data_IF_884841787549
#
_entry.id   IF_884841787549
#
_cell.length_a   1.000
_cell.length_b   1.000
_cell.length_c   1.000
_cell.angle_alpha   90.00
_cell.angle_beta   90.00
_cell.angle_gamma   90.00
#
_symmetry.space_group_name_H-M   'P 1'
#
loop_
_entity.id
_entity.type
_entity.pdbx_description
1 polymer ?
#
# COMPACT_ATOMS: atom_id res chain seq x y z
N UNK A 1 -20.46 -70.61 31.05
CA UNK A 1 -19.90 -70.42 30.30
C UNK A 1 -20.91 -69.04 29.64
N UNK A 2 -20.34 -67.62 29.59
CA UNK A 2 -21.61 -66.54 29.38
C UNK A 2 -20.04 -65.77 28.65
N UNK A 3 -19.76 -64.91 28.10
CA UNK A 3 -18.66 -63.83 27.29
C UNK A 3 -19.63 -62.70 27.53
N UNK A 4 -19.29 -61.83 28.63
CA UNK A 4 -20.14 -60.61 28.60
C UNK A 4 -19.53 -59.45 27.63
N UNK A 5 -19.67 -58.88 26.36
CA UNK A 5 -19.00 -57.91 25.88
C UNK A 5 -19.24 -56.60 26.38
N UNK A 6 -18.43 -55.89 26.32
CA UNK A 6 -18.25 -54.52 27.54
C UNK A 6 -17.86 -53.98 26.01
N UNK A 7 -19.16 -52.91 25.83
CA UNK A 7 -19.18 -51.51 24.93
C UNK A 7 -18.53 -50.92 25.04
N UNK A 8 -17.04 -50.46 24.78
CA UNK A 8 -16.24 -49.61 24.70
C UNK A 8 -16.82 -47.90 24.31
N UNK A 9 -17.99 -47.16 24.72
CA UNK A 9 -17.91 -46.04 24.40
C UNK A 9 -16.85 -44.69 24.24
N UNK A 10 -16.55 -45.13 22.90
CA UNK A 10 -15.18 -43.88 22.76
C UNK A 10 -15.84 -42.41 22.32
N UNK A 11 -16.04 -41.40 23.53
CA UNK A 11 -16.29 -40.29 23.69
C UNK A 11 -15.27 -39.46 22.31
N UNK A 12 -15.79 -39.20 21.46
CA UNK A 12 -15.15 -38.24 20.32
C UNK A 12 -15.11 -36.99 21.45
N UNK A 13 -14.51 -35.73 21.95
CA UNK A 13 -14.07 -35.14 22.32
C UNK A 13 -13.68 -34.15 21.23
N UNK A 14 -14.67 -34.15 20.50
CA UNK A 14 -13.95 -32.72 20.22
C UNK A 14 -13.30 -31.53 20.58
N UNK A 15 -12.06 -31.53 19.90
CA UNK A 15 -11.34 -30.41 20.73
C UNK A 15 -12.05 -29.01 19.55
N UNK A 16 -12.87 -28.24 20.37
CA UNK A 16 -13.24 -26.95 20.06
C UNK A 16 -12.07 -26.17 20.53
N UNK A 17 -10.67 -25.92 19.19
CA UNK A 17 -10.13 -24.95 19.48
C UNK A 17 -10.78 -23.71 19.51
N UNK A 18 -10.89 -23.02 20.46
CA UNK A 18 -10.88 -21.49 20.98
C UNK A 18 -10.21 -21.13 20.19
N UNK A 19 -10.51 -20.29 19.50
CA UNK A 19 -9.25 -19.30 18.47
C UNK A 19 -9.19 -18.33 20.14
N UNK A 20 -8.68 -18.67 20.56
CA UNK A 20 -8.31 -17.26 21.91
C UNK A 20 -8.31 -15.57 20.74
N UNK A 21 -8.53 -15.26 20.98
CA UNK A 21 -8.62 -13.48 20.16
C UNK A 21 -7.08 -13.37 20.48
N UNK A 22 -5.60 -13.54 19.66
CA UNK A 22 -4.78 -12.87 20.34
C UNK A 22 -4.35 -11.17 20.38
N UNK A 23 -4.61 -10.61 21.37
CA UNK A 23 -4.90 -9.51 21.14
C UNK A 23 -3.76 -8.76 21.63
N UNK A 24 -3.17 -7.88 20.86
CA UNK A 24 -1.71 -7.46 21.05
C UNK A 24 -1.76 -6.21 20.40
N UNK A 25 -1.11 -4.91 21.74
CA UNK A 25 -1.81 -3.22 21.33
C UNK A 25 -3.06 -3.02 20.85
N UNK A 26 -4.22 -3.46 21.64
CA UNK A 26 -5.71 -2.75 21.39
C UNK A 26 -5.88 -3.48 19.79
N UNK A 27 -5.48 -4.34 19.05
CA UNK A 27 -5.72 -4.95 18.26
C UNK A 27 -6.28 -6.10 18.52
N UNK A 28 -7.46 -6.77 17.70
CA UNK A 28 -8.25 -8.04 18.15
C UNK A 28 -8.30 -8.86 16.71
N UNK A 29 -7.71 -9.86 16.43
CA UNK A 29 -7.44 -10.73 15.17
C UNK A 29 -9.20 -11.29 15.39
N UNK A 30 -10.04 -11.26 14.14
CA UNK A 30 -11.27 -11.62 14.33
C UNK A 30 -11.44 -12.77 12.92
N UNK A 31 -10.13 -12.54 12.00
CA UNK A 31 -10.14 -13.51 10.88
C UNK A 31 -8.64 -14.17 10.60
N UNK A 32 -8.52 -15.00 9.75
CA UNK A 32 -7.30 -14.77 8.98
C UNK A 32 -7.52 -16.15 7.97
N UNK A 33 -6.68 -15.61 6.45
CA UNK A 33 -6.81 -17.31 5.86
C UNK A 33 -5.93 -17.77 6.17
N UNK A 34 -6.55 -19.26 5.83
CA UNK A 34 -5.00 -20.40 5.54
C UNK A 34 -3.94 -20.56 4.50
N UNK A 35 -4.21 -19.62 3.72
CA UNK A 35 -3.21 -19.63 3.16
C UNK A 35 -1.96 -18.66 2.95
N UNK A 36 -0.55 -18.62 2.65
CA UNK A 36 0.28 -18.07 2.55
C UNK A 36 0.32 -17.89 0.91
N UNK A 37 1.06 -16.51 0.92
CA UNK A 37 1.27 -15.61 -0.78
C UNK A 37 2.30 -15.06 -0.42
N UNK A 38 3.58 -15.01 -1.69
CA UNK A 38 4.65 -14.41 -1.57
C UNK A 38 4.95 -13.14 -1.58
N UNK A 39 4.37 -12.31 -1.90
CA UNK A 39 4.10 -10.83 -2.15
C UNK A 39 2.58 -10.50 -2.10
N UNK A 40 2.16 -10.08 -0.95
CA UNK A 40 0.87 -9.54 -1.50
C UNK A 40 0.82 -7.64 -1.34
N UNK A 41 0.06 -7.06 -2.69
CA UNK A 41 -1.05 -6.13 -2.63
C UNK A 41 -1.58 -5.67 -1.27
N UNK A 42 -1.68 -3.88 -1.57
CA UNK A 42 -2.67 -3.52 -0.76
C UNK A 42 -3.97 -4.58 -0.73
N UNK A 43 -5.10 -4.93 0.40
CA UNK A 43 -6.11 -5.15 0.69
C UNK A 43 -7.22 -4.11 0.79
N UNK A 44 -8.59 -4.47 -0.77
CA UNK A 44 -9.74 -3.71 -0.57
C UNK A 44 -10.44 -4.58 0.26
N UNK A 45 -11.50 -4.46 0.88
CA UNK A 45 -12.85 -4.76 0.81
C UNK A 45 -14.23 -5.02 0.45
N UNK A 46 -14.68 -5.84 -0.24
CA UNK A 46 -15.69 -5.50 -0.55
C UNK A 46 -17.34 -5.88 -0.28
N UNK A 47 -18.40 -5.12 -0.92
CA UNK A 47 -19.48 -4.73 -0.17
C UNK A 47 -19.78 -6.18 0.33
N UNK A 48 -19.84 -7.05 -0.14
CA UNK A 48 -20.18 -8.89 0.82
C UNK A 48 -19.40 -8.99 1.81
N UNK A 49 -18.31 -8.37 2.21
CA UNK A 49 -17.54 -8.61 3.05
C UNK A 49 -16.20 -9.60 2.87
N UNK A 50 -15.89 -10.03 1.45
CA UNK A 50 -14.77 -10.49 1.00
C UNK A 50 -14.22 -9.70 0.77
N UNK A 51 -12.17 -9.84 0.67
CA UNK A 51 -11.81 -9.14 -0.14
C UNK A 51 -10.82 -9.67 -0.86
N UNK A 52 -10.48 -8.19 -2.36
CA UNK A 52 -9.97 -8.53 -3.22
C UNK A 52 -8.54 -7.79 -3.12
N UNK A 53 -7.22 -9.00 -3.19
CA UNK A 53 -5.48 -7.95 -3.37
C UNK A 53 -5.38 -9.15 -4.71
N UNK A 54 -3.74 -8.24 -4.99
CA UNK A 54 -3.01 -8.84 -5.75
C UNK A 54 -1.44 -9.87 -5.07
N UNK A 55 -1.53 -11.04 -5.57
CA UNK A 55 0.16 -11.66 -5.25
C UNK A 55 1.08 -11.12 -6.36
N UNK A 56 1.91 -9.99 -6.39
CA UNK A 56 2.09 -9.26 -6.98
C UNK A 56 3.91 -10.53 -7.55
N UNK A 57 4.23 -11.19 -7.03
CA UNK A 57 5.65 -12.18 -7.25
C UNK A 57 4.99 -12.94 -8.30
N UNK A 58 3.53 -13.93 -7.63
CA UNK A 58 3.15 -14.93 -8.74
C UNK A 58 1.91 -14.22 -9.86
N UNK A 59 1.80 -12.36 -9.80
CA UNK A 59 1.14 -11.92 -10.16
C UNK A 59 0.12 -12.03 -11.15
N UNK A 60 -1.16 -12.84 -9.85
CA UNK A 60 -2.21 -13.53 -9.55
C UNK A 60 -3.29 -12.71 -8.61
N UNK A 61 -4.39 -12.08 -9.41
CA UNK A 61 -5.42 -11.22 -8.77
C UNK A 61 -6.58 -12.12 -8.60
N UNK A 62 -6.56 -11.86 -6.57
CA UNK A 62 -7.84 -12.82 -5.79
C UNK A 62 -8.68 -12.12 -5.33
N UNK A 63 -9.58 -13.07 -5.28
CA UNK A 63 -11.10 -12.54 -4.30
C UNK A 63 -10.97 -13.73 -3.28
N UNK A 64 -11.38 -13.32 -1.89
CA UNK A 64 -11.09 -14.39 -0.57
C UNK A 64 -12.45 -14.03 0.37
N UNK A 65 -12.64 -14.62 0.83
CA UNK A 65 -13.55 -14.87 1.89
C UNK A 65 -12.92 -15.35 3.15
N UNK A 66 -12.19 -14.19 4.18
CA UNK A 66 -11.78 -15.02 5.66
C UNK A 66 -12.33 -15.91 6.88
N UNK A 67 -14.04 -16.21 6.09
CA UNK A 67 -14.78 -17.06 7.38
C UNK A 67 -14.56 -17.95 6.67
N UNK A 68 -14.83 -18.19 5.61
CA UNK A 68 -14.65 -19.83 5.08
C UNK A 68 -13.62 -20.03 4.33
N UNK A 69 -12.36 -19.12 4.52
CA UNK A 69 -11.10 -19.54 3.96
C UNK A 69 -11.18 -19.37 2.43
N UNK A 70 -12.27 -19.46 1.53
CA UNK A 70 -12.40 -19.41 0.21
C UNK A 70 -11.59 -18.49 -1.12
N UNK A 71 -11.41 -18.98 -1.88
CA UNK A 71 -9.90 -18.53 -2.99
C UNK A 71 -10.66 -18.80 -3.95
N UNK A 72 -10.35 -17.49 -4.66
CA UNK A 72 -11.23 -17.62 -6.32
C UNK A 72 -10.16 -16.48 -6.81
N UNK A 73 -9.11 -17.28 -8.02
CA UNK A 73 -8.63 -16.42 -8.65
C UNK A 73 -9.69 -15.84 -9.43
N UNK A 74 -9.38 -14.51 -9.76
CA UNK A 74 -10.23 -13.77 -10.82
C UNK A 74 -9.25 -13.48 -12.12
N UNK A 75 -10.02 -13.82 -13.44
CA UNK A 75 -9.37 -13.31 -14.89
C UNK A 75 -8.59 -14.28 -15.19
N UNK A 76 -7.26 -13.65 -15.86
CA UNK A 76 -6.65 -14.66 -16.49
C UNK A 76 -5.55 -13.77 -16.89
N UNK A 77 -4.49 -14.52 -16.19
CA UNK A 77 -2.80 -13.49 -16.59
C UNK A 77 -2.55 -14.37 -17.85
N UNK A 78 -1.85 -13.39 -18.34
CA UNK A 78 -0.95 -13.56 -19.90
C UNK A 78 0.22 -12.59 -19.74
N UNK A 79 1.14 -13.61 -20.72
CA UNK A 79 2.80 -13.04 -20.65
C UNK A 79 2.79 -11.42 -21.19
N UNK A 80 1.60 -11.67 -22.47
CA UNK A 80 1.02 -9.77 -23.46
C UNK A 80 0.37 -10.27 -23.25
N UNK A 81 -0.06 -8.66 -23.65
CA UNK A 81 -1.45 -7.99 -24.10
C UNK A 81 -1.67 -6.74 -24.72
N UNK A 82 -2.51 -7.50 -25.52
CA UNK A 82 -2.98 -6.12 -26.88
C UNK A 82 -3.90 -5.16 -26.25
N UNK A 83 -3.49 -3.91 -26.68
CA UNK A 83 -4.08 -3.06 -26.27
C UNK A 83 -5.98 -2.82 -26.17
N UNK A 84 -6.38 -3.73 -26.83
CA UNK A 84 -8.11 -4.22 -27.07
C UNK A 84 -8.44 -5.67 -26.33
N UNK A 85 -7.22 -6.04 -25.90
CA UNK A 85 -7.59 -7.08 -24.94
C UNK A 85 -9.28 -7.26 -23.85
N UNK A 86 -9.73 -8.22 -24.16
CA UNK A 86 -10.74 -8.19 -22.86
C UNK A 86 -10.13 -7.58 -21.30
N UNK A 87 -11.12 -6.84 -20.35
CA UNK A 87 -10.89 -6.60 -19.23
C UNK A 87 -10.53 -7.77 -18.43
N UNK A 88 -10.69 -9.20 -18.42
CA UNK A 88 -10.51 -10.41 -17.61
C UNK A 88 -9.25 -10.66 -17.73
N UNK A 89 -7.81 -10.06 -18.97
CA UNK A 89 -6.71 -10.06 -19.15
C UNK A 89 -5.53 -8.91 -18.56
N UNK A 90 -4.88 -9.84 -17.34
CA UNK A 90 -3.96 -9.03 -16.97
C UNK A 90 -2.53 -9.70 -17.35
N UNK A 91 -1.02 -8.68 -16.98
CA UNK A 91 0.35 -9.03 -17.27
C UNK A 91 0.90 -8.89 -15.89
N UNK A 92 0.49 -7.79 -14.88
CA UNK A 92 0.88 -7.65 -14.17
C UNK A 92 -0.23 -6.84 -12.73
N UNK A 93 -0.86 -8.11 -12.20
CA UNK A 93 -1.77 -6.97 -11.30
C UNK A 93 -0.86 -6.07 -9.87
N UNK A 94 -0.98 -4.67 -9.50
CA UNK A 94 0.25 -4.55 -9.17
C UNK A 94 -0.50 -3.85 -7.70
N UNK A 95 -1.77 -3.12 -8.01
CA UNK A 95 -2.31 -2.26 -6.70
C UNK A 95 -4.01 -2.59 -7.47
N UNK A 96 -5.17 -2.82 -6.14
CA UNK A 96 -6.32 -2.64 -6.32
C UNK A 96 -6.99 -1.42 -5.51
N UNK A 97 -8.19 -1.20 -6.02
CA UNK A 97 -8.91 0.06 -5.80
C UNK A 97 -10.36 0.01 -5.88
N UNK A 98 -10.97 0.64 -4.71
CA UNK A 98 -12.44 0.29 -4.47
C UNK A 98 -12.96 1.73 -5.16
N UNK A 99 -13.77 1.96 -6.35
CA UNK A 99 -14.39 2.81 -6.83
C UNK A 99 -15.87 3.27 -6.27
N UNK A 100 -16.33 2.52 -4.93
CA UNK A 100 -17.85 2.56 -5.03
C UNK A 100 -18.51 1.85 -5.68
N UNK A 101 -19.81 1.86 -5.52
CA UNK A 101 -20.95 1.05 -6.04
C UNK A 101 -20.75 -0.35 -6.54
N UNK A 102 -19.98 -0.89 -5.59
CA UNK A 102 -19.31 -2.52 -6.02
C UNK A 102 -18.65 -2.84 -6.85
N UNK A 103 -17.82 -1.54 -7.31
CA UNK A 103 -16.67 -1.91 -8.16
C UNK A 103 -15.48 -1.33 -7.66
N UNK A 104 -14.29 -2.62 -8.28
CA UNK A 104 -13.06 -2.42 -7.92
C UNK A 104 -12.03 -2.15 -9.18
N UNK A 105 -11.30 -1.45 -8.91
CA UNK A 105 -10.27 -1.65 -9.95
C UNK A 105 -9.04 -1.68 -9.75
N UNK A 106 -8.56 -2.71 -10.79
CA UNK A 106 -7.19 -3.90 -10.97
C UNK A 106 -6.39 -2.60 -11.74
N UNK A 107 -5.36 -2.43 -11.10
CA UNK A 107 -3.93 -1.40 -11.88
C UNK A 107 -2.92 -2.56 -12.06
N UNK A 108 -2.66 -2.93 -13.67
CA UNK A 108 -1.78 -3.94 -14.17
C UNK A 108 -0.65 -2.44 -14.55
N UNK A 109 0.59 -3.02 -13.76
CA UNK A 109 1.67 -1.85 -13.81
C UNK A 109 2.47 -1.86 -14.98
N UNK A 110 2.59 -3.11 -15.25
CA UNK A 110 3.08 -3.86 -16.83
C UNK A 110 2.58 -3.49 -18.26
N UNK A 111 1.49 -3.42 -18.17
CA UNK A 111 0.45 -3.00 -18.65
C UNK A 111 -0.23 -1.48 -19.40
N UNK A 112 0.09 -0.64 -18.08
CA UNK A 112 -0.46 0.56 -17.64
C UNK A 112 -1.64 0.28 -18.27
N UNK A 113 -2.32 -0.24 -17.54
CA UNK A 113 -4.08 -0.29 -17.54
C UNK A 113 -4.70 -0.99 -16.56
N UNK A 114 -5.82 0.07 -16.20
CA UNK A 114 -6.89 -0.07 -15.25
C UNK A 114 -8.11 -0.79 -15.81
N UNK A 115 -8.09 -1.95 -14.76
CA UNK A 115 -9.27 -3.36 -15.80
C UNK A 115 -10.49 -2.60 -14.36
N UNK A 116 -11.55 -2.40 -14.57
CA UNK A 116 -12.71 -3.18 -13.82
C UNK A 116 -13.46 -4.47 -13.58
N UNK A 117 -14.04 -4.25 -12.55
CA UNK A 117 -14.27 -5.59 -11.68
C UNK A 117 -15.76 -5.55 -11.26
N UNK A 118 -16.04 -6.11 -10.88
CA UNK A 118 -17.64 -6.21 -9.90
C UNK A 118 -17.30 -7.09 -8.51
N UNK A 119 -18.79 -6.89 -7.61
CA UNK A 119 -18.16 -7.59 -6.01
C UNK A 119 -18.34 -8.82 -6.42
N UNK A 120 -18.63 -9.63 -7.40
CA UNK A 120 -18.52 -10.96 -7.70
C UNK A 120 -17.53 -11.14 -8.57
N UNK A 121 -16.31 -10.55 -8.68
CA UNK A 121 -15.15 -11.05 -9.70
C UNK A 121 -14.94 -10.86 -11.05
N UNK A 122 -16.10 -10.25 -11.44
CA UNK A 122 -16.56 -10.63 -13.20
C UNK A 122 -15.65 -9.27 -14.04
N UNK A 123 -15.08 -9.33 -14.68
CA UNK A 123 -14.72 -7.97 -15.16
C UNK A 123 -15.69 -7.43 -16.07
N UNK A 124 -15.60 -6.04 -15.54
CA UNK A 124 -16.34 -5.11 -16.55
C UNK A 124 -16.35 -4.23 -17.56
N UNK A 125 -14.99 -3.29 -17.61
CA UNK A 125 -14.47 -2.72 -18.95
C UNK A 125 -13.17 -2.53 -18.70
N UNK A 126 -12.04 -1.99 -19.12
CA UNK A 126 -11.09 -0.99 -19.44
C UNK A 126 -11.21 0.11 -19.08
N UNK A 127 -10.73 0.99 -18.22
CA UNK A 127 -10.83 2.57 -18.10
C UNK A 127 -9.85 3.17 -18.99
N UNK A 128 -10.48 3.90 -19.80
CA UNK A 128 -9.21 4.47 -20.25
C UNK A 128 -8.71 5.76 -20.03
N UNK A 129 -7.11 5.02 -19.44
CA UNK A 129 -6.94 6.08 -18.43
C UNK A 129 -6.17 7.09 -19.56
N UNK A 130 -6.77 8.26 -19.57
CA UNK A 130 -6.58 9.36 -20.32
C UNK A 130 -4.18 9.89 -19.79
N UNK A 131 -3.91 9.58 -20.86
CA UNK A 131 -2.11 9.52 -20.75
C UNK A 131 -1.96 11.09 -20.50
N UNK A 132 -1.98 11.62 -19.09
CA UNK A 132 -2.06 13.07 -18.73
C UNK A 132 -0.27 12.85 -18.08
N UNK A 133 0.39 13.72 -18.76
CA UNK A 133 1.93 13.52 -18.47
C UNK A 133 2.92 12.16 -17.67
N UNK A 134 2.97 11.38 -18.66
CA UNK A 134 4.25 10.28 -18.32
C UNK A 134 3.08 8.89 -17.96
N UNK A 135 4.19 7.75 -18.35
CA UNK A 135 3.76 6.56 -17.89
C UNK A 135 3.54 6.07 -16.40
N UNK A 136 3.43 7.00 -15.45
CA UNK A 136 2.88 6.33 -13.92
C UNK A 136 1.82 6.13 -14.51
N UNK A 137 0.70 4.95 -13.55
CA UNK A 137 -0.61 4.84 -13.54
C UNK A 137 -1.70 5.64 -12.09
N UNK A 138 -2.72 5.63 -12.67
CA UNK A 138 -3.31 6.25 -11.82
C UNK A 138 -3.82 5.06 -10.53
N UNK A 139 -3.26 5.73 -9.56
CA UNK A 139 -3.56 4.10 -8.28
C UNK A 139 -4.57 4.68 -7.45
N UNK A 140 -5.08 6.08 -7.54
CA UNK A 140 -5.84 6.44 -6.23
C UNK A 140 -7.08 6.48 -6.86
N UNK A 141 -8.61 6.27 -6.19
CA UNK A 141 -9.64 6.39 -6.66
C UNK A 141 -10.83 6.99 -5.72
N UNK A 142 -11.54 7.95 -6.40
CA UNK A 142 -12.42 8.35 -5.30
C UNK A 142 -13.84 7.66 -5.64
N UNK A 143 -14.93 8.09 -5.40
CA UNK A 143 -16.60 7.31 -5.38
C UNK A 143 -17.33 7.86 -6.39
N UNK A 144 -16.97 9.08 -6.52
CA UNK A 144 -17.68 10.56 -7.30
C UNK A 144 -17.14 10.83 -8.43
N UNK A 145 -16.25 9.66 -8.72
CA UNK A 145 -16.00 9.80 -10.40
C UNK A 145 -14.56 10.24 -11.26
N UNK A 146 -13.75 10.11 -9.88
CA UNK A 146 -12.41 10.95 -10.39
C UNK A 146 -11.23 9.89 -9.55
N UNK A 147 -10.29 9.87 -10.69
CA UNK A 147 -8.99 9.48 -10.60
C UNK A 147 -7.76 10.33 -10.22
N UNK A 148 -6.85 9.62 -9.32
CA UNK A 148 -5.75 10.75 -9.04
C UNK A 148 -4.63 10.09 -9.09
N UNK A 149 -3.54 10.98 -9.86
CA UNK A 149 -1.90 10.49 -10.27
C UNK A 149 -1.24 11.70 -9.69
N UNK A 150 0.11 11.19 -9.08
CA UNK A 150 1.30 11.62 -8.58
C UNK A 150 1.79 12.06 -9.82
N UNK A 151 2.46 13.25 -10.31
CA UNK A 151 3.20 13.63 -11.68
C UNK A 151 4.47 13.56 -11.30
N UNK A 152 5.27 12.95 -11.03
CA UNK A 152 6.48 11.97 -11.26
C UNK A 152 7.19 12.82 -12.36
N UNK A 153 7.11 12.81 -13.00
CA UNK A 153 7.46 13.60 -14.31
C UNK A 153 8.41 14.83 -14.24
N UNK A 154 7.86 15.12 -13.18
CA UNK A 154 8.11 16.76 -13.00
C UNK A 154 9.47 16.49 -12.05
N UNK A 155 9.38 15.49 -11.63
CA UNK A 155 10.90 15.10 -11.05
C UNK A 155 11.81 14.26 -11.77
N UNK A 156 11.24 13.21 -12.70
CA UNK A 156 12.14 13.00 -13.91
C UNK A 156 12.83 13.21 -15.12
N UNK A 157 12.14 14.75 -14.45
CA UNK A 157 12.77 15.46 -15.54
C UNK A 157 12.23 15.64 -17.39
N UNK A 158 11.50 16.00 -17.85
CA UNK A 158 11.75 16.61 -19.34
C UNK A 158 12.04 17.79 -19.77
N UNK A 159 13.34 17.94 -18.82
CA UNK A 159 14.37 18.53 -19.62
C UNK A 159 15.49 18.37 -20.03
N UNK A 160 15.46 19.56 -20.89
CA UNK A 160 17.00 18.88 -22.14
C UNK A 160 18.00 18.00 -21.68
N UNK A 161 18.86 17.47 -22.14
CA UNK A 161 20.17 16.49 -21.32
C UNK A 161 21.26 17.35 -21.12
N UNK A 162 21.09 17.11 -19.94
CA UNK A 162 22.50 18.06 -18.86
C UNK A 162 21.92 19.24 -17.51
N UNK A 163 20.48 19.20 -18.20
CA UNK A 163 19.64 20.32 -17.14
C UNK A 163 19.18 19.58 -15.98
N UNK A 164 19.13 19.21 -14.73
CA UNK A 164 18.15 18.88 -13.45
C UNK A 164 17.29 19.34 -13.11
N UNK A 165 15.84 19.21 -13.44
CA UNK A 165 15.14 20.55 -13.31
C UNK A 165 14.96 19.79 -11.62
N UNK A 166 14.83 20.29 -10.39
CA UNK A 166 14.84 20.14 -9.06
C UNK A 166 13.26 20.77 -8.97
N UNK A 167 11.88 20.37 -8.93
CA UNK A 167 10.58 21.21 -8.80
C UNK A 167 10.64 20.93 -7.00
N UNK A 168 10.69 22.37 -6.39
CA UNK A 168 10.33 22.69 -5.30
C UNK A 168 9.12 21.70 -4.46
N UNK A 169 8.21 21.43 -5.67
CA UNK A 169 6.89 20.92 -5.64
C UNK A 169 6.72 20.06 -6.70
N UNK A 170 5.73 18.87 -6.42
CA UNK A 170 5.06 17.52 -7.19
C UNK A 170 3.59 17.88 -7.01
N UNK A 171 3.06 18.19 -8.22
CA UNK A 171 1.86 18.41 -8.29
C UNK A 171 0.86 16.96 -8.38
N UNK A 172 -0.32 16.71 -8.00
CA UNK A 172 -1.27 15.76 -7.69
C UNK A 172 -2.28 15.94 -8.33
N UNK A 173 -2.70 15.44 -9.31
CA UNK A 173 -3.62 15.62 -10.45
C UNK A 173 -4.86 14.70 -10.55
N UNK A 174 -5.79 14.98 -10.02
CA UNK A 174 -6.97 14.53 -10.82
C UNK A 174 -7.67 14.89 -11.89
N UNK A 175 -8.10 13.24 -12.37
CA UNK A 175 -8.53 13.10 -13.44
C UNK A 175 -10.15 12.78 -13.73
N UNK A 176 -10.81 13.41 -14.21
CA UNK A 176 -12.23 12.86 -14.58
C UNK A 176 -12.85 11.45 -15.43
N UNK A 177 -12.87 10.78 -14.82
CA UNK A 177 -12.99 9.37 -15.54
C UNK A 177 -13.99 9.41 -16.74
N UNK A 178 -14.61 9.99 -16.70
CA UNK A 178 -16.09 10.63 -17.68
C UNK A 178 -15.46 11.39 -18.62
N UNK A 179 -14.74 12.69 -18.42
CA UNK A 179 -14.30 13.90 -18.98
C UNK A 179 -13.52 13.66 -19.54
N UNK A 180 -12.44 12.60 -18.71
CA UNK A 180 -10.87 13.53 -19.15
C UNK A 180 -10.13 14.91 -18.58
N UNK A 181 -11.64 15.86 -17.59
CA UNK A 181 -11.00 16.96 -17.30
C UNK A 181 -9.98 16.95 -16.10
N UNK A 182 -8.90 17.78 -16.45
CA UNK A 182 -7.65 17.45 -15.37
C UNK A 182 -7.69 18.67 -14.60
N UNK A 183 -7.15 18.57 -13.46
CA UNK A 183 -6.57 19.55 -12.41
C UNK A 183 -5.75 19.04 -11.60
N UNK A 184 -5.20 20.43 -11.17
CA UNK A 184 -4.33 20.57 -10.03
C UNK A 184 -5.02 20.39 -8.55
N UNK A 185 -5.01 19.27 -7.54
CA UNK A 185 -5.48 19.55 -6.28
C UNK A 185 -4.63 19.58 -5.33
N UNK A 186 -3.76 19.33 -5.25
CA UNK A 186 -2.88 19.48 -4.01
C UNK A 186 -1.12 19.60 -5.18
N UNK A 187 -0.22 19.97 -4.11
CA UNK A 187 1.17 19.84 -4.36
C UNK A 187 1.95 19.29 -2.95
N UNK A 188 2.53 18.28 -3.33
CA UNK A 188 3.69 17.85 -2.02
C UNK A 188 4.91 18.32 -2.33
N UNK A 189 5.64 18.22 -1.53
CA UNK A 189 7.60 18.61 -1.17
C UNK A 189 7.96 17.86 -2.26
N UNK A 190 8.89 18.47 -3.01
CA UNK A 190 10.03 18.14 -3.48
C UNK A 190 10.69 16.90 -2.65
N UNK A 191 11.13 15.99 -3.19
CA UNK A 191 12.34 15.25 -2.89
C UNK A 191 13.54 15.99 -2.24
N UNK A 192 14.45 15.12 -1.53
CA UNK A 192 15.71 16.10 -0.55
C UNK A 192 16.48 15.16 -2.23
N UNK A 193 17.62 15.59 -1.97
CA UNK A 193 18.57 15.32 -2.98
C UNK A 193 19.84 15.25 -2.25
N UNK A 194 20.80 14.34 -2.64
CA UNK A 194 22.39 14.44 -3.01
C UNK A 194 23.39 13.09 -3.78
N UNK A 195 24.44 13.58 -3.72
CA UNK A 195 25.16 12.37 -4.70
C UNK A 195 25.26 10.86 -4.16
N UNK A 196 24.95 10.49 -5.21
CA UNK A 196 25.24 8.71 -4.73
C UNK A 196 26.30 8.58 -6.10
N UNK A 197 27.09 7.81 -5.47
CA UNK A 197 28.51 7.14 -6.44
C UNK A 197 27.84 5.84 -7.21
N UNK A 198 28.11 5.40 -8.57
CA UNK A 198 28.11 4.34 -8.99
C UNK A 198 29.54 3.99 -9.95
N UNK A 199 30.13 2.99 -9.25
CA UNK A 199 31.81 2.91 -9.59
C UNK A 199 32.38 4.28 -9.49
N UNK A 200 32.76 4.81 -10.50
CA UNK A 200 33.23 6.09 -11.16
C UNK A 200 32.83 7.21 -11.64
N UNK A 201 31.15 6.80 -11.42
CA UNK A 201 30.27 7.97 -11.46
C UNK A 201 29.52 8.71 -10.60
N UNK A 202 29.57 9.92 -10.41
CA UNK A 202 28.46 10.26 -9.41
C UNK A 202 27.41 11.16 -10.56
N UNK A 203 26.22 10.58 -9.55
CA UNK A 203 24.93 11.11 -10.05
C UNK A 203 24.06 11.63 -9.23
N UNK A 204 22.92 12.43 -9.14
CA UNK A 204 22.12 13.47 -8.46
C UNK A 204 21.30 11.43 -8.07
N UNK A 205 20.88 11.76 -6.50
CA UNK A 205 19.88 11.14 -5.97
C UNK A 205 19.39 11.11 -4.94
N UNK A 206 17.82 10.72 -5.04
CA UNK A 206 16.67 11.19 -3.33
C UNK A 206 17.64 10.58 -2.46
N UNK A 207 18.03 11.29 -1.59
CA UNK A 207 18.34 10.71 -0.06
C UNK A 207 17.44 10.14 0.63
N UNK A 208 18.21 9.02 0.82
CA UNK A 208 17.36 7.74 1.55
C UNK A 208 16.88 8.38 3.00
N UNK A 209 15.77 7.86 3.61
CA UNK A 209 15.36 7.90 4.96
C UNK A 209 14.59 9.75 4.97
N UNK A 210 15.00 10.38 3.69
CA UNK A 210 14.34 11.66 3.47
C UNK A 210 13.12 12.23 3.72
N UNK A 211 12.43 13.20 5.00
CA UNK A 211 11.13 12.61 4.76
C UNK A 211 10.60 13.09 3.42
N UNK A 212 8.87 12.57 2.90
CA UNK A 212 8.49 13.05 2.02
C UNK A 212 6.96 13.01 2.25
N UNK A 213 5.95 13.86 1.20
CA UNK A 213 4.92 14.08 1.64
C UNK A 213 4.34 12.29 0.63
N UNK A 214 2.67 12.53 1.52
CA UNK A 214 2.02 11.32 1.21
C UNK A 214 0.71 11.19 0.87
N UNK A 215 0.64 11.58 -0.51
CA UNK A 215 -1.07 11.99 -0.98
C UNK A 215 -2.66 10.95 -0.77
N UNK A 216 -3.20 10.88 -0.31
CA UNK A 216 -4.51 9.99 -0.44
C UNK A 216 -5.42 10.95 -0.84
N UNK A 217 -7.47 10.32 -1.04
CA UNK A 217 -8.33 10.24 -1.02
C UNK A 217 -9.22 9.45 -0.54
N UNK A 218 -10.38 10.01 -0.05
CA UNK A 218 -11.46 9.13 0.44
C UNK A 218 -12.51 9.01 -0.16
N UNK A 219 -13.38 7.96 0.00
CA UNK A 219 -14.17 7.83 -1.22
C UNK A 219 -14.88 9.09 -1.48
N UNK A 220 -15.52 9.75 -0.52
CA UNK A 220 -15.99 10.50 -0.96
C UNK A 220 -15.80 11.87 -1.38
N UNK A 221 -14.46 12.23 -1.90
CA UNK A 221 -13.25 12.95 -2.58
C UNK A 221 -12.62 13.80 -1.94
N UNK A 222 -12.95 14.04 -0.57
CA UNK A 222 -12.08 14.51 0.75
C UNK A 222 -10.52 13.87 0.62
N UNK A 223 -9.47 14.87 0.42
CA UNK A 223 -7.72 14.49 -0.22
C UNK A 223 -7.57 15.15 1.17
N UNK A 224 -6.61 14.18 1.30
CA UNK A 224 -5.22 14.47 2.12
C UNK A 224 -3.93 14.64 1.97
N UNK A 225 -2.88 15.14 2.59
CA UNK A 225 -1.53 15.17 2.63
C UNK A 225 -1.04 14.97 3.91
N UNK A 226 -0.33 13.59 4.36
CA UNK A 226 0.54 13.62 5.17
C UNK A 226 1.88 14.37 4.69
N UNK A 227 2.43 15.26 5.75
CA UNK A 227 3.37 16.52 5.65
C UNK A 227 4.67 15.79 6.19
N UNK A 228 5.67 15.15 5.49
CA UNK A 228 6.83 14.50 6.33
C UNK A 228 7.84 15.64 6.63
N UNK A 229 8.03 16.69 6.41
CA UNK A 229 8.87 17.85 7.13
C UNK A 229 8.28 18.04 8.35
N UNK A 230 6.67 18.57 8.71
CA UNK A 230 6.09 18.89 9.23
C UNK A 230 5.52 17.96 10.52
N UNK A 231 5.65 16.42 9.99
CA UNK A 231 4.80 15.58 10.59
C UNK A 231 3.10 15.97 11.15
N UNK A 232 2.43 16.34 9.97
CA UNK A 232 1.33 16.56 10.25
C UNK A 232 0.67 15.94 8.75
N UNK A 233 -1.00 16.13 9.00
CA UNK A 233 -1.77 15.96 7.78
C UNK A 233 -2.90 17.36 7.75
N UNK A 234 -2.48 17.42 6.38
CA UNK A 234 -3.93 18.87 6.39
C UNK A 234 -4.60 17.93 4.71
N UNK A 235 -5.63 18.58 5.27
CA UNK A 235 -6.88 17.88 4.91
C UNK A 235 -7.39 19.13 3.74
N UNK A 236 -7.89 18.34 2.33
CA UNK A 236 -8.86 19.19 0.85
C UNK A 236 -10.05 18.89 1.32
N UNK A 237 -11.61 19.16 1.23
CA UNK A 237 -12.86 19.22 0.99
C UNK A 237 -13.19 19.24 -0.36
N UNK A 238 -13.80 18.15 -1.10
CA UNK A 238 -14.34 18.31 -2.32
C UNK A 238 -14.45 19.41 -2.69
N UNK A 239 -14.99 20.65 -1.95
CA UNK A 239 -15.27 21.91 -2.17
C UNK A 239 -14.02 22.65 -2.90
N UNK A 240 -12.79 22.43 -2.70
CA UNK A 240 -11.20 22.99 -2.88
C UNK A 240 -10.79 23.51 -1.55
N UNK A 241 -11.29 23.94 -0.15
CA UNK A 241 -11.06 24.38 0.93
C UNK A 241 -10.41 23.65 1.58
N UNK A 242 -9.24 23.68 2.34
CA UNK A 242 -7.84 23.15 2.75
C UNK A 242 -8.17 23.54 4.19
N UNK A 243 -7.74 22.48 5.51
CA UNK A 243 -7.94 22.55 6.33
C UNK A 243 -6.02 22.11 6.87
N UNK A 244 -5.45 23.41 7.36
CA UNK A 244 -4.23 22.45 7.77
C UNK A 244 -3.97 22.20 8.92
N UNK A 245 -3.12 21.16 9.43
CA UNK A 245 -3.29 19.97 10.50
C UNK A 245 -2.04 20.70 11.39
N UNK A 246 -2.73 20.06 12.73
CA UNK A 246 -1.65 20.53 13.55
C UNK A 246 -0.05 19.53 13.44
N UNK A 247 1.13 19.76 13.70
CA UNK A 247 1.96 19.27 13.74
C UNK A 247 2.29 18.01 15.25
N UNK A 248 2.54 17.05 15.10
CA UNK A 248 2.46 16.17 15.90
C UNK A 248 3.96 15.81 16.15
N UNK A 249 4.58 16.15 17.62
CA UNK A 249 6.05 15.84 17.70
C UNK A 249 6.06 14.08 17.71
N UNK A 250 7.52 13.99 17.30
CA UNK A 250 7.99 12.56 17.25
C UNK A 250 9.54 12.69 17.65
N UNK A 251 9.75 11.06 18.05
CA UNK A 251 11.16 10.76 18.32
C UNK A 251 11.96 10.83 17.37
N UNK A 252 12.57 12.09 16.84
CA UNK A 252 14.16 11.62 16.06
C UNK A 252 14.46 10.05 15.86
N UNK A 253 14.77 9.29 15.46
CA UNK A 253 15.46 8.12 15.39
C UNK A 253 16.39 8.57 14.19
N UNK A 254 17.94 8.57 14.50
CA UNK A 254 18.88 8.48 13.88
C UNK A 254 19.53 7.42 12.68
N UNK A 255 19.60 7.37 11.66
CA UNK A 255 20.20 6.50 10.43
C UNK A 255 21.41 5.62 11.31
N UNK A 256 21.29 4.61 11.27
CA UNK A 256 22.42 3.96 11.44
C UNK A 256 23.19 3.12 10.73
N UNK A 257 24.11 2.77 10.68
CA UNK A 257 25.13 2.43 9.98
C UNK A 257 24.58 0.71 9.18
N UNK A 258 23.65 0.13 10.36
CA UNK A 258 23.03 -0.87 10.24
C UNK A 258 21.80 -0.61 8.66
N UNK A 259 20.83 0.35 8.90
CA UNK A 259 20.23 0.81 8.08
C UNK A 259 21.17 1.50 6.56
N UNK A 260 21.96 1.61 6.80
CA UNK A 260 22.89 1.74 5.66
C UNK A 260 22.94 0.24 4.73
N UNK A 261 23.76 -0.38 5.47
CA UNK A 261 23.84 -1.29 5.31
C UNK A 261 22.97 -2.52 4.39
N UNK A 262 21.72 -2.03 4.85
CA UNK A 262 20.53 -2.63 4.62
C UNK A 262 19.98 -1.97 3.34
N UNK A 263 20.15 -0.99 2.87
CA UNK A 263 19.84 -0.71 2.17
C UNK A 263 20.43 -0.97 0.72
N UNK A 264 21.81 -1.18 1.14
CA UNK A 264 22.77 -0.76 -0.11
C UNK A 264 22.86 -2.57 -0.35
N UNK A 265 22.43 -3.40 0.71
CA UNK A 265 22.37 -4.78 0.35
C UNK A 265 20.99 -5.14 -0.61
N UNK A 266 19.78 -4.18 -0.32
CA UNK A 266 18.48 -4.16 -1.03
C UNK A 266 18.94 -3.69 -2.65
N UNK A 267 20.22 -2.66 -2.84
CA UNK A 267 20.16 -2.39 -4.00
C UNK A 267 21.13 -2.96 -4.60
N UNK A 268 21.92 -3.68 -4.40
CA UNK A 268 22.81 -4.50 -5.03
C UNK A 268 22.20 -6.12 -5.13
N UNK A 269 21.37 -6.39 -4.38
CA UNK A 269 20.49 -8.00 -4.63
C UNK A 269 19.30 -7.14 -5.98
N UNK A 270 18.80 -6.01 -5.90
CA UNK A 270 17.94 -5.76 -7.14
C UNK A 270 19.11 -5.40 -8.17
N UNK A 271 19.78 -4.90 -8.35
CA UNK A 271 20.70 -4.46 -9.14
C UNK A 271 21.23 -5.79 -10.27
N UNK A 272 21.41 -7.25 -9.12
CA UNK A 272 21.84 -8.28 -9.69
C UNK A 272 21.00 -8.91 -10.97
N UNK A 273 19.68 -8.32 -10.18
CA UNK A 273 18.67 -8.89 -11.78
C UNK A 273 18.51 -8.36 -12.93
N UNK A 274 19.28 -6.77 -13.00
CA UNK A 274 19.79 -5.73 -14.45
C UNK A 274 20.88 -6.31 -14.89
N UNK A 275 21.69 -7.43 -14.25
CA UNK A 275 23.22 -7.65 -14.69
C UNK A 275 24.22 -6.10 -14.12
N UNK A 276 24.09 -5.80 -12.76
CA UNK A 276 24.51 -5.05 -12.36
C UNK A 276 26.23 -5.56 -11.18
N UNK A 277 27.31 -5.01 -11.99
CA UNK A 277 28.61 -5.97 -10.81
C UNK A 277 28.56 -5.85 -9.76
N UNK A 278 28.76 -7.17 -9.02
CA UNK A 278 28.30 -7.08 -7.85
C UNK A 278 29.61 -6.41 -7.05
N UNK A 279 30.74 -6.22 -7.74
CA UNK A 279 32.15 -5.33 -7.36
C UNK A 279 32.00 -4.23 -7.23
N UNK A 280 30.64 -3.10 -7.89
CA UNK A 280 30.59 -2.51 -8.19
C UNK A 280 30.30 -1.33 -6.71
N UNK A 281 31.39 -0.25 -6.84
CA UNK A 281 31.47 0.50 -5.75
C UNK A 281 30.29 1.38 -5.79
N UNK A 282 29.27 1.17 -4.84
CA UNK A 282 27.62 1.85 -4.72
C UNK A 282 27.77 2.76 -3.35
N UNK A 283 27.35 3.94 -3.58
CA UNK A 283 27.27 4.88 -2.27
C UNK A 283 25.70 5.89 -2.72
N UNK A 284 25.33 5.55 -1.56
CA UNK A 284 23.64 6.53 -1.90
C UNK A 284 23.86 7.73 -0.39
N UNK A 285 22.83 8.96 -1.30
CA UNK A 285 22.85 9.90 0.00
C UNK A 285 22.25 9.41 0.97
N UNK A 286 22.57 9.68 2.40
CA UNK A 286 21.00 9.23 3.50
C UNK A 286 20.93 10.52 4.56
N UNK A 287 19.88 10.54 4.66
CA UNK A 287 19.03 11.70 5.28
C UNK A 287 20.23 11.46 7.11
N UNK A 288 20.05 12.49 8.19
CA UNK A 288 21.15 11.94 9.14
C UNK A 288 20.12 11.19 10.40
N UNK A 289 18.42 11.92 10.09
CA UNK A 289 17.16 10.96 10.91
C UNK A 289 16.66 10.27 9.53
N UNK A 290 16.08 9.38 10.33
CA UNK A 290 14.63 8.73 9.44
C UNK A 290 13.59 10.04 9.61
N UNK A 291 12.99 9.76 8.65
CA UNK A 291 11.41 10.72 8.13
C UNK A 291 10.59 10.24 9.74
N UNK A 292 9.33 10.82 9.70
CA UNK A 292 8.53 10.41 11.16
C UNK A 292 7.53 9.84 10.83
N UNK A 293 7.27 9.54 9.43
CA UNK A 293 6.70 8.16 8.91
C UNK A 293 7.03 7.89 7.64
N UNK A 294 7.24 6.57 7.46
CA UNK A 294 7.45 5.68 5.96
C UNK A 294 6.41 5.35 5.49
N UNK A 295 4.80 5.64 5.54
CA UNK A 295 3.79 4.96 5.09
C UNK A 295 2.45 5.81 5.60
N UNK A 296 1.10 6.59 4.73
CA UNK A 296 0.61 6.67 5.05
C UNK A 296 -0.59 6.27 4.25
N UNK A 297 -1.82 5.67 5.14
CA UNK A 297 -3.27 5.57 4.66
C UNK A 297 -4.26 5.81 5.27
N UNK A 298 -5.13 6.68 4.17
CA UNK A 298 -6.69 6.78 4.54
C UNK A 298 -7.29 5.90 5.23
N UNK A 299 -8.37 5.78 5.98
CA UNK A 299 -9.21 4.85 6.55
C UNK A 299 -10.30 5.89 5.70
N UNK A 300 -11.77 4.96 5.80
CA UNK A 300 -12.75 6.03 5.03
C UNK A 300 -13.87 6.55 6.15
N UNK A 301 -13.24 6.33 7.61
CA UNK A 301 -14.40 7.12 8.40
C UNK A 301 -13.63 8.60 8.82
N UNK A 302 -12.63 8.73 7.81
CA UNK A 302 -11.93 9.97 7.76
C UNK A 302 -10.10 10.15 8.98
N UNK A 303 -9.94 9.04 9.20
CA UNK A 303 -8.45 9.49 9.97
C UNK A 303 -7.56 8.90 8.58
N UNK A 304 -6.70 9.26 9.14
CA UNK A 304 -4.99 9.32 8.48
C UNK A 304 -3.97 8.37 9.45
N UNK A 305 -3.47 7.17 8.84
CA UNK A 305 -2.66 6.54 9.71
C UNK A 305 -1.35 6.44 9.25
N UNK A 306 -0.02 7.21 9.81
CA UNK A 306 1.14 7.42 9.59
C UNK A 306 1.61 6.42 10.60
N UNK A 307 2.75 5.61 9.18
CA UNK A 307 3.25 4.71 9.78
C UNK A 307 4.65 5.21 10.30
N UNK A 308 5.24 4.91 11.45
CA UNK A 308 6.44 5.40 12.22
C UNK A 308 7.76 4.44 11.83
N UNK A 309 8.82 5.16 11.40
CA UNK A 309 9.98 4.61 11.18
C UNK A 309 10.43 3.61 12.38
N UNK A 310 10.91 2.61 11.94
CA UNK A 310 11.27 1.83 13.20
C UNK A 310 12.84 1.80 13.74
N UNK A 311 13.26 1.46 14.96
CA UNK A 311 14.58 1.66 15.37
C UNK A 311 15.56 0.59 14.86
N UNK A 312 14.52 -1.00 15.10
CA UNK A 312 15.33 -1.95 14.77
C UNK A 312 14.32 -2.74 13.67
N UNK A 313 14.72 -3.32 12.67
CA UNK A 313 13.76 -4.08 11.71
C UNK A 313 12.22 -5.26 12.61
N UNK A 314 13.09 -5.34 13.16
CA UNK A 314 12.39 -6.78 14.34
C UNK A 314 11.38 -6.09 15.08
N UNK A 315 11.54 -4.41 15.37
CA UNK A 315 10.47 -4.29 15.96
C UNK A 315 8.64 -4.07 15.64
N UNK A 316 8.01 -4.26 16.44
CA UNK A 316 6.22 -3.67 15.82
C UNK A 316 6.25 -2.42 15.18
N UNK A 317 5.26 -2.61 14.59
CA UNK A 317 5.33 -1.46 13.54
C UNK A 317 4.15 -0.51 14.60
N UNK A 318 4.46 0.94 14.24
CA UNK A 318 3.29 1.09 14.99
C UNK A 318 2.83 2.48 14.18
N UNK A 319 1.70 2.68 14.35
CA UNK A 319 1.01 4.10 13.23
C UNK A 319 -0.05 5.05 14.37
N UNK A 320 0.63 6.18 13.86
CA UNK A 320 -0.16 7.50 14.30
C UNK A 320 -1.07 7.55 13.70
N UNK A 321 -2.16 7.74 14.25
CA UNK A 321 -3.97 8.27 14.14
C UNK A 321 -4.18 9.92 14.02
N UNK A 322 -4.47 10.53 12.90
CA UNK A 322 -4.93 11.53 12.83
C UNK A 322 -6.49 11.22 12.14
N UNK A 323 -6.91 12.78 12.42
CA UNK A 323 -8.49 12.47 12.10
C UNK A 323 -8.81 13.73 11.16
N UNK A 324 -10.13 13.85 10.68
CA UNK A 324 -10.09 15.05 9.64
C UNK A 324 -10.18 16.65 9.91
N UNK A 325 -9.55 16.92 11.34
CA UNK A 325 -9.11 18.26 11.46
C UNK A 325 -7.37 18.13 11.64
N UNK A 326 -6.87 17.12 10.86
CA UNK A 326 -5.28 17.14 11.14
C UNK A 326 -4.82 16.78 12.93
N UNK A 327 -5.41 16.51 13.21
CA UNK A 327 -5.15 16.46 14.80
C UNK A 327 -5.31 14.90 15.49
N UNK A 328 -3.99 14.65 15.93
CA UNK A 328 -3.36 13.57 16.68
C UNK A 328 -4.30 12.88 17.61
N UNK A 329 -4.33 11.77 17.41
CA UNK A 329 -5.42 11.17 18.36
C UNK A 329 -4.70 9.98 18.83
N UNK A 330 -4.21 9.15 18.34
CA UNK A 330 -3.90 7.79 19.35
C UNK A 330 -2.81 7.34 18.82
N UNK A 331 -1.94 6.31 19.24
CA UNK A 331 -1.44 5.47 18.34
C UNK A 331 -1.64 4.21 18.66
N UNK A 332 -1.29 3.70 17.73
CA UNK A 332 -1.89 1.81 17.14
C UNK A 332 -0.95 1.09 17.08
N UNK A 333 -0.03 0.37 17.85
CA UNK A 333 0.93 -0.75 17.63
C UNK A 333 0.03 -1.85 16.60
N UNK A 334 1.23 -2.48 16.08
CA UNK A 334 0.38 -3.98 15.51
C UNK A 334 1.08 -5.03 15.82
N UNK A 335 0.78 -6.27 15.91
CA UNK A 335 1.44 -7.56 15.80
C UNK A 335 2.88 -7.21 15.22
N UNK A 336 4.15 -8.20 16.35
CA UNK A 336 4.66 -8.83 15.32
C UNK A 336 4.86 -9.09 14.24
N UNK A 337 5.72 -8.66 13.32
CA UNK A 337 5.56 -9.28 11.69
C UNK A 337 4.22 -9.34 10.69
N UNK A 338 3.41 -8.28 11.70
CA UNK A 338 2.13 -7.71 10.65
C UNK A 338 2.19 -6.18 10.42
N UNK A 339 1.63 -5.72 8.95
CA UNK A 339 2.10 -4.82 8.64
C UNK A 339 0.57 -3.97 7.97
N UNK A 340 -0.06 -2.85 8.23
CA UNK A 340 -1.35 -2.35 7.42
C UNK A 340 -1.17 -2.78 5.95
N UNK A 341 -2.58 -3.37 5.47
CA UNK A 341 -2.83 -3.69 4.28
C UNK A 341 -4.00 -3.02 3.56
N UNK A 342 -4.94 -2.28 4.57
CA UNK A 342 -5.67 -1.78 3.90
C UNK A 342 -6.92 -1.45 5.25
N UNK A 343 -8.23 -1.21 4.62
CA UNK A 343 -8.99 -1.02 5.52
C UNK A 343 -10.42 -1.07 5.51
N UNK A 344 -11.84 -1.72 6.04
CA UNK A 344 -13.15 -2.05 5.27
C UNK A 344 -13.74 -1.70 6.24
N UNK A 345 -15.02 -1.95 6.50
CA UNK A 345 -16.73 -1.44 6.66
C UNK A 345 -16.25 -1.73 8.49
N UNK A 346 -17.30 -0.75 8.77
CA UNK A 346 -17.49 -1.19 10.35
C UNK A 346 -16.14 -1.09 11.72
N UNK A 347 -15.57 -0.74 10.82
CA UNK A 347 -13.73 -0.27 11.46
C UNK A 347 -13.12 -1.62 11.35
N UNK A 348 -13.81 -2.31 10.26
CA UNK A 348 -12.43 -3.68 10.00
C UNK A 348 -10.89 -3.31 9.76
N UNK A 349 -9.79 -3.57 10.03
CA UNK A 349 -8.59 -3.09 9.48
C UNK A 349 -7.71 -4.09 9.03
N UNK A 350 -7.48 -4.69 7.41
CA UNK A 350 -6.45 -6.08 7.16
C UNK A 350 -4.98 -5.75 7.20
N UNK A 351 -4.37 -6.47 7.70
CA UNK A 351 -3.06 -6.97 7.96
C UNK A 351 -2.54 -7.77 7.12
N UNK A 352 -1.18 -7.48 6.54
CA UNK A 352 -0.64 -8.71 5.79
C UNK A 352 0.35 -9.42 7.28
N UNK A 353 0.19 -10.61 7.70
CA UNK A 353 0.84 -11.34 8.70
C UNK A 353 2.23 -12.15 7.49
N UNK A 354 3.34 -11.66 8.28
CA UNK A 354 4.51 -12.84 7.97
C UNK A 354 4.17 -14.42 8.71
N UNK A 355 4.30 -14.77 7.81
CA UNK A 355 4.58 -16.50 8.29
C UNK A 355 5.91 -16.65 8.76
N UNK A 356 6.18 -18.14 9.14
CA UNK A 356 7.46 -18.34 9.50
C UNK A 356 8.34 -18.90 8.07
N UNK A 357 8.42 -19.18 7.16
CA UNK A 357 8.91 -18.72 5.99
C UNK A 357 9.16 -17.24 5.21
N UNK A 358 8.25 -16.43 5.85
CA UNK A 358 8.64 -15.23 5.11
C UNK A 358 7.51 -14.61 4.15
N UNK A 359 6.80 -15.67 3.54
CA UNK A 359 5.23 -15.41 3.14
C UNK A 359 4.50 -14.71 3.96
N UNK A 360 3.48 -14.22 3.32
CA UNK A 360 2.28 -13.33 3.66
C UNK A 360 0.87 -14.39 3.75
N UNK A 361 0.27 -13.58 4.82
CA UNK A 361 -0.99 -14.14 4.71
C UNK A 361 -1.87 -12.55 5.44
N UNK A 362 -3.51 -12.86 5.31
CA UNK A 362 -3.76 -12.18 5.02
C UNK A 362 -5.03 -11.97 6.91
N UNK A 363 -4.74 -11.09 7.81
CA UNK A 363 -5.66 -11.06 8.78
C UNK A 363 -6.70 -10.15 8.84
N UNK A 364 -7.81 -9.87 9.59
CA UNK A 364 -8.96 -8.86 9.66
C UNK A 364 -8.74 -8.71 10.91
N UNK A 365 -8.40 -7.72 11.61
CA UNK A 365 -8.42 -7.05 12.78
C UNK A 365 -9.39 -5.73 13.35
N UNK A 366 -9.90 -5.69 14.70
CA UNK A 366 -10.72 -4.37 15.29
C UNK A 366 -10.03 -4.31 16.24
N UNK A 367 -10.01 -2.60 16.41
CA UNK A 367 -9.65 -1.73 17.22
C UNK A 367 -10.41 -2.00 18.58
N UNK A 368 -9.94 -2.45 19.76
CA UNK A 368 -10.76 -2.22 20.80
C UNK A 368 -11.72 -1.20 21.35
#
# INVERSE_FOLDING_TARGET
MKLVELLSAAAVLGALACNRAESQGGLTLEAKLPMAFAQLSNVVELGDGRIAFADTKEKLFFRADLKSGKLDTLGTRVDSIARDAPASQYKFPGWVAHLGGGTVALVDFSAQRTTLWDEKGQPLRVLPIARVSGDAPVLLYDTVGYGYKIDYQAILGGGEPGRTVRPDSIPVLRIGLKAGAVDTVANLAGPEYGDAIFGDQTQEAVKVFAPNDFFGVLPNGTAWVARGRENRVDWRAPDGRWTVGKSHEYTKLPVTQQDRDRVLAQVREHGKAYGMPQNLRVEYPFAETKAPFDLALGRPNGEVWLQRPRAREEDPLTYDVFNQQGAWQREVPFPRGSALAGFGAKGAIYAMIKTGDGAKTVGRYRLK
#
